data_IF_725381611048
#
_entry.id   IF_725381611048
#
_cell.length_a   1.000
_cell.length_b   1.000
_cell.length_c   1.000
_cell.angle_alpha   90.00
_cell.angle_beta   90.00
_cell.angle_gamma   90.00
#
_symmetry.space_group_name_H-M   'P 1'
#
loop_
_entity.id
_entity.type
_entity.pdbx_description
1 polymer ?
#
# COMPACT_ATOMS: atom_id res chain seq x y z
N UNK A 1 -5.28 -15.20 11.36
CA UNK A 1 -3.92 -15.17 11.67
C UNK A 1 -2.99 -15.24 10.45
N UNK A 2 -3.43 -16.06 9.19
CA UNK A 2 -2.35 -16.68 8.41
C UNK A 2 -2.54 -15.51 7.15
N UNK A 3 -3.68 -14.97 6.51
CA UNK A 3 -3.09 -14.28 6.11
C UNK A 3 -2.57 -12.41 7.13
N UNK A 4 -2.22 -12.34 7.50
CA UNK A 4 -1.96 -11.28 8.00
C UNK A 4 -0.40 -11.38 8.20
N UNK A 5 0.28 -12.59 8.45
CA UNK A 5 1.57 -13.29 8.60
C UNK A 5 2.00 -13.33 7.31
N UNK A 6 1.17 -13.36 6.12
CA UNK A 6 1.42 -13.84 4.72
C UNK A 6 1.94 -12.64 3.88
N UNK A 7 0.75 -11.84 3.95
CA UNK A 7 0.97 -10.10 4.16
C UNK A 7 2.76 -9.67 4.39
N UNK A 8 2.57 -9.69 5.59
CA UNK A 8 3.53 -8.95 6.55
C UNK A 8 5.17 -10.03 5.85
N UNK A 9 4.94 -11.12 5.39
CA UNK A 9 6.29 -12.13 4.80
C UNK A 9 6.54 -11.55 3.58
N UNK A 10 5.08 -11.18 2.99
CA UNK A 10 4.92 -10.86 1.16
C UNK A 10 5.51 -9.90 1.71
N UNK A 11 5.83 -8.67 2.55
CA UNK A 11 6.30 -7.02 2.40
C UNK A 11 7.84 -7.24 2.32
N UNK A 12 8.34 -8.29 2.70
CA UNK A 12 10.04 -8.01 2.88
C UNK A 12 10.63 -8.48 1.48
N UNK A 13 9.82 -9.95 1.11
CA UNK A 13 10.23 -10.57 -0.15
C UNK A 13 10.46 -9.62 -1.42
N UNK A 14 9.93 -8.89 -2.15
CA UNK A 14 9.50 -8.28 -3.06
C UNK A 14 10.20 -7.03 -2.93
N UNK A 15 10.96 -7.05 -1.43
CA UNK A 15 11.74 -5.41 -1.56
C UNK A 15 13.43 -6.09 -1.85
N UNK A 16 13.89 -6.92 -1.52
CA UNK A 16 14.82 -7.08 -2.70
C UNK A 16 14.78 -7.39 -4.29
N UNK A 17 13.05 -7.86 -5.38
CA UNK A 17 13.38 -8.01 -6.29
C UNK A 17 13.39 -6.10 -6.66
N UNK A 18 12.45 -5.39 -6.04
CA UNK A 18 11.96 -3.83 -6.16
C UNK A 18 13.26 -3.24 -6.09
N UNK A 19 14.09 -3.31 -5.26
CA UNK A 19 15.66 -2.59 -4.79
C UNK A 19 16.42 -2.38 -6.39
N UNK A 20 16.50 -3.78 -6.88
CA UNK A 20 17.31 -3.98 -8.36
C UNK A 20 16.11 -3.14 -9.36
N UNK A 21 15.04 -3.22 -9.24
CA UNK A 21 14.02 -2.66 -10.23
C UNK A 21 14.22 -1.15 -10.10
N UNK A 22 14.56 -0.74 -9.10
CA UNK A 22 14.56 0.89 -8.68
C UNK A 22 16.32 0.93 -9.41
N UNK A 23 16.71 0.26 -9.10
CA UNK A 23 18.16 0.56 -9.62
C UNK A 23 18.95 0.62 -10.81
N UNK A 24 17.68 0.15 -12.04
CA UNK A 24 17.71 -0.18 -13.04
C UNK A 24 17.14 0.95 -13.97
N UNK A 25 16.15 2.38 -13.19
CA UNK A 25 15.86 3.54 -13.28
C UNK A 25 14.43 3.31 -13.79
N UNK A 26 13.70 2.11 -13.49
CA UNK A 26 12.43 1.82 -13.82
C UNK A 26 11.68 2.16 -12.89
N UNK A 27 12.14 3.07 -11.94
CA UNK A 27 11.14 3.84 -10.81
C UNK A 27 9.65 4.02 -10.97
N UNK A 28 9.48 5.01 -12.01
CA UNK A 28 8.22 5.18 -12.26
C UNK A 28 7.49 4.08 -12.64
N UNK A 29 7.92 3.44 -13.55
CA UNK A 29 6.86 2.72 -14.04
C UNK A 29 6.99 1.51 -13.20
N UNK A 30 7.63 0.84 -12.47
CA UNK A 30 7.84 0.08 -11.15
C UNK A 30 6.51 0.34 -10.09
N UNK A 31 6.68 1.69 -9.47
CA UNK A 31 5.63 2.43 -8.83
C UNK A 31 4.49 2.47 -9.36
N UNK A 32 4.27 3.06 -10.55
CA UNK A 32 2.79 2.68 -11.09
C UNK A 32 2.24 1.73 -11.10
N UNK A 33 3.05 0.53 -11.51
CA UNK A 33 2.46 -0.83 -11.72
C UNK A 33 2.19 -1.50 -10.38
N UNK A 34 2.72 -1.16 -9.38
CA UNK A 34 2.49 -1.12 -8.07
C UNK A 34 1.22 -0.93 -7.41
N UNK A 35 1.15 0.46 -7.99
CA UNK A 35 -0.14 1.05 -7.36
C UNK A 35 -1.30 0.71 -7.80
N UNK A 36 -1.34 0.49 -9.30
CA UNK A 36 -2.65 -0.36 -10.34
C UNK A 36 -2.80 -1.38 -9.57
N UNK A 37 -2.31 -2.31 -9.35
CA UNK A 37 -1.66 -3.68 -8.78
C UNK A 37 -2.39 -3.54 -7.17
N UNK A 38 -2.08 -2.54 -6.26
CA UNK A 38 -2.89 -2.42 -4.60
C UNK A 38 -3.91 -2.12 -5.11
N UNK A 39 -5.01 -0.76 -6.13
CA UNK A 39 -5.96 -0.55 -5.93
C UNK A 39 -6.46 -1.68 -6.80
N UNK A 40 -6.17 -2.68 -7.77
CA UNK A 40 -7.12 -3.20 -8.02
C UNK A 40 -7.16 -4.60 -6.66
N UNK A 41 -6.32 -5.15 -6.28
CA UNK A 41 -6.38 -6.23 -5.33
C UNK A 41 -7.41 -5.60 -3.91
N UNK A 42 -7.31 -4.16 -4.13
CA UNK A 42 -8.24 -3.67 -2.73
C UNK A 42 -9.71 -3.73 -3.05
N UNK A 43 -9.93 -3.32 -4.94
CA UNK A 43 -11.26 -3.65 -4.83
C UNK A 43 -11.86 -5.34 -5.69
N UNK A 44 -10.79 -5.95 -5.65
CA UNK A 44 -10.94 -7.04 -5.88
C UNK A 44 -11.47 -8.03 -4.49
N UNK A 45 -11.00 -7.51 -3.03
CA UNK A 45 -11.21 -7.88 -1.64
C UNK A 45 -12.59 -7.45 -1.82
N UNK A 46 -13.23 -7.04 -2.45
CA UNK A 46 -14.32 -5.93 -1.96
C UNK A 46 -15.52 -7.29 -2.70
N UNK A 47 -15.12 -8.00 -3.10
CA UNK A 47 -15.95 -8.86 -4.17
C UNK A 47 -15.69 -10.68 -3.61
N UNK A 48 -14.57 -10.64 -2.92
CA UNK A 48 -13.70 -11.94 -2.55
C UNK A 48 -15.28 -12.46 -1.67
N UNK A 49 -15.48 -13.85 -1.93
CA UNK A 49 -16.59 -14.24 -1.11
C UNK A 49 -16.06 -15.98 -0.03
N UNK A 50 -14.65 -16.53 -0.93
CA UNK A 50 -13.93 -17.58 -0.54
C UNK A 50 -12.83 -16.99 0.14
N UNK A 51 -12.38 -17.64 1.45
CA UNK A 51 -10.97 -17.69 2.44
C UNK A 51 -10.16 -17.89 0.89
N UNK A 52 -9.78 -18.36 -0.01
CA UNK A 52 -8.57 -18.54 -0.87
C UNK A 52 -8.55 -17.41 -1.85
N UNK A 53 -9.68 -16.44 -2.03
CA UNK A 53 -9.51 -15.41 -2.39
C UNK A 53 -9.36 -14.50 -1.57
N UNK A 54 -9.40 -14.11 -0.45
CA UNK A 54 -9.33 -12.88 0.21
C UNK A 54 -7.81 -13.47 0.44
N UNK A 55 -6.67 -14.78 0.61
CA UNK A 55 -5.41 -15.22 0.91
C UNK A 55 -5.01 -14.81 -0.58
N UNK A 56 -5.01 -14.93 -1.79
CA UNK A 56 -4.64 -14.29 -2.78
C UNK A 56 -4.28 -12.67 -3.13
N UNK A 57 -5.94 -11.89 -2.69
CA UNK A 57 -6.01 -10.49 -3.03
C UNK A 57 -4.86 -10.04 -1.70
N UNK A 58 -5.43 -10.56 0.01
CA UNK A 58 -5.08 -9.87 0.46
C UNK A 58 -3.49 -9.84 0.96
N UNK A 59 -3.49 -10.99 1.21
CA UNK A 59 -1.88 -11.67 1.64
C UNK A 59 -1.03 -11.44 0.54
N UNK A 60 -0.77 -12.20 -0.86
CA UNK A 60 -0.12 -12.08 -2.20
C UNK A 60 -0.03 -10.69 -2.51
N UNK A 61 -1.46 -10.33 -2.98
CA UNK A 61 -1.42 -8.49 -4.15
C UNK A 61 -1.25 -7.68 -3.21
N UNK A 62 -1.45 -7.48 -2.53
CA UNK A 62 -1.39 -6.35 -0.92
C UNK A 62 -0.09 -6.49 -0.69
N UNK A 63 0.49 -7.55 -0.71
CA UNK A 63 1.40 -8.09 0.31
C UNK A 63 2.85 -7.31 -0.59
N UNK A 64 2.93 -7.86 -1.59
CA UNK A 64 3.32 -7.64 -2.94
C UNK A 64 3.85 -6.35 -3.73
N UNK A 65 2.58 -5.92 -3.52
CA UNK A 65 2.22 -4.04 -4.03
C UNK A 65 3.04 -3.24 -2.80
N UNK A 66 2.97 -3.45 -1.51
CA UNK A 66 2.87 -3.12 -0.52
C UNK A 66 4.24 -2.53 -0.38
N UNK A 67 5.08 -3.75 -0.19
CA UNK A 67 6.76 -4.28 -0.35
C UNK A 67 7.17 -3.10 -1.63
N UNK A 68 6.72 -3.26 -3.07
CA UNK A 68 7.24 -2.66 -3.85
C UNK A 68 7.18 -1.10 -3.95
N UNK A 69 6.37 -0.74 -3.04
CA UNK A 69 5.81 0.92 -2.75
C UNK A 69 6.38 1.47 -1.86
N UNK A 70 6.87 0.57 -0.50
CA UNK A 70 7.81 1.39 0.60
C UNK A 70 9.16 1.36 0.25
N UNK A 71 9.75 0.46 -0.30
CA UNK A 71 11.26 0.44 -0.20
C UNK A 71 11.54 1.63 -1.16
N UNK A 72 11.03 2.20 -2.26
CA UNK A 72 11.38 2.85 -3.41
C UNK A 72 10.84 4.27 -2.57
N UNK A 73 9.97 4.32 -1.97
CA UNK A 73 9.19 6.05 -1.31
C UNK A 73 10.33 5.92 -0.54
N UNK A 74 10.41 5.35 -0.08
CA UNK A 74 11.66 5.82 1.15
C UNK A 74 13.12 6.02 0.74
N UNK A 75 13.56 5.45 -0.59
CA UNK A 75 14.70 5.77 -1.14
C UNK A 75 14.37 7.12 -1.64
N UNK A 76 13.30 7.74 -2.26
CA UNK A 76 13.30 8.97 -3.00
C UNK A 76 13.42 9.74 -2.00
N UNK A 77 12.70 9.44 -0.35
CA UNK A 77 12.62 10.62 0.38
C UNK A 77 14.07 10.88 1.22
N UNK A 78 14.97 10.33 1.31
CA UNK A 78 16.23 10.18 1.79
C UNK A 78 16.99 10.85 1.04
N UNK A 79 16.91 10.42 -0.42
CA UNK A 79 17.26 11.55 -1.74
C UNK A 79 17.30 12.72 -1.56
N UNK A 80 15.67 13.69 -1.62
CA UNK A 80 15.63 14.39 -1.60
C UNK A 80 15.35 15.81 -0.44
N UNK A 81 15.43 15.06 0.68
CA UNK A 81 15.21 15.44 2.23
C UNK A 81 17.24 15.84 2.81
N UNK A 82 18.25 15.52 2.22
CA UNK A 82 19.68 15.90 2.29
C UNK A 82 19.82 16.15 3.76
N UNK A 83 19.55 17.41 4.12
CA UNK A 83 19.54 18.04 4.84
C UNK A 83 18.40 18.16 6.34
N UNK A 84 17.40 17.74 5.71
CA UNK A 84 16.34 17.57 6.70
C UNK A 84 15.60 15.95 6.60
N UNK A 85 16.31 15.04 6.38
CA UNK A 85 15.99 14.24 6.56
C UNK A 85 15.45 13.10 7.68
N UNK A 86 15.47 13.73 8.99
CA UNK A 86 15.17 13.52 10.30
C UNK A 86 13.78 13.59 10.60
N UNK A 87 13.57 15.12 9.98
CA UNK A 87 11.92 15.64 10.17
C UNK A 87 11.17 15.31 8.81
N UNK A 88 11.39 14.89 7.82
CA UNK A 88 10.59 14.05 6.39
C UNK A 88 10.40 13.12 6.60
N UNK A 89 11.45 11.54 7.36
CA UNK A 89 11.18 10.44 8.09
C UNK A 89 9.89 10.32 9.11
N UNK A 90 9.80 11.62 10.02
CA UNK A 90 9.35 11.54 10.88
C UNK A 90 7.66 12.44 10.77
N UNK A 91 7.56 13.05 9.77
CA UNK A 91 6.24 13.45 9.61
C UNK A 91 5.85 12.23 8.82
N UNK A 92 6.43 11.40 7.97
CA UNK A 92 6.38 9.72 7.10
C UNK A 92 5.85 8.77 8.24
N UNK A 93 6.23 8.73 9.51
CA UNK A 93 6.07 7.76 10.74
C UNK A 93 4.50 8.15 11.27
N UNK A 94 4.45 9.54 11.51
CA UNK A 94 3.62 10.38 11.81
C UNK A 94 2.00 9.62 11.12
N UNK A 95 2.60 9.90 9.71
CA UNK A 95 1.31 9.71 8.81
C UNK A 95 1.28 7.90 8.53
N UNK A 96 2.08 7.61 9.22
CA UNK A 96 1.23 5.95 9.08
C UNK A 96 1.25 5.72 10.34
N UNK A 97 1.31 6.31 11.27
CA UNK A 97 0.38 6.10 12.64
C UNK A 97 -0.91 6.13 12.65
N UNK A 98 -1.07 7.63 11.98
CA UNK A 98 -2.59 8.74 11.72
C UNK A 98 -3.35 7.45 10.79
N UNK A 99 -2.87 6.85 10.11
CA UNK A 99 -3.46 6.21 8.68
C UNK A 99 -3.63 4.56 9.46
N UNK A 100 -3.28 4.02 10.54
CA UNK A 100 -2.65 2.98 11.01
C UNK A 100 -4.24 2.61 11.77
N UNK A 101 -4.18 4.07 12.65
CA UNK A 101 -5.34 4.08 13.84
C UNK A 101 -6.54 4.75 13.12
N UNK A 102 -6.69 5.48 12.24
CA UNK A 102 -7.96 5.84 11.90
C UNK A 102 -8.26 5.18 10.17
N UNK A 103 -7.81 4.32 9.45
CA UNK A 103 -8.52 3.65 8.77
C UNK A 103 -8.98 2.42 9.81
N UNK A 104 -8.87 1.54 10.02
CA UNK A 104 -9.77 0.55 11.21
C UNK A 104 -10.54 1.21 11.91
N UNK A 105 -10.85 2.70 12.24
CA UNK A 105 -12.16 3.09 13.18
C UNK A 105 -13.03 3.11 12.15
N UNK A 106 -12.55 3.86 11.17
CA UNK A 106 -13.62 4.36 9.82
C UNK A 106 -14.22 3.07 9.17
N UNK A 107 -13.29 2.18 9.32
CA UNK A 107 -13.95 0.56 8.58
C UNK A 107 -14.59 0.18 9.30
N UNK A 108 -14.63 0.02 10.71
CA UNK A 108 -15.58 -0.48 11.50
C UNK A 108 -16.84 -0.19 12.08
N UNK A 109 -16.92 1.46 11.56
CA UNK A 109 -18.30 2.11 11.59
C UNK A 109 -18.75 2.17 10.10
N UNK A 110 -18.13 2.08 9.14
CA UNK A 110 -18.49 1.96 7.50
C UNK A 110 -18.94 0.45 7.16
N UNK A 111 -18.48 -0.73 8.17
CA UNK A 111 -18.85 -1.89 8.17
C UNK A 111 -20.06 -2.37 9.15
N UNK A 112 -20.50 -1.10 9.79
CA UNK A 112 -21.78 -1.31 10.49
C UNK A 112 -22.82 -0.75 9.81
N UNK A 113 -22.37 -0.18 8.82
CA UNK A 113 -23.56 1.16 8.49
C UNK A 113 -23.92 0.95 7.00
N UNK A 114 -22.79 0.09 6.19
CA UNK A 114 -22.90 0.10 4.85
C UNK A 114 -22.42 -1.14 4.34
N UNK A 115 -22.24 -1.98 5.07
CA UNK A 115 -21.56 -3.41 4.96
C UNK A 115 -20.13 -3.56 4.45
N UNK A 116 -19.26 -4.73 4.45
CA UNK A 116 -18.02 -4.85 4.03
C UNK A 116 -17.52 -4.77 2.49
N UNK A 117 -18.81 -5.33 1.60
CA UNK A 117 -18.35 -5.02 0.37
C UNK A 117 -18.00 -3.34 -0.10
N UNK A 118 -18.83 -2.46 0.55
CA UNK A 118 -19.30 -1.13 0.43
C UNK A 118 -18.07 -0.61 0.84
N UNK A 119 -17.58 -0.98 2.49
CA UNK A 119 -16.34 -0.73 2.56
C UNK A 119 -15.71 -0.68 1.94
N UNK A 120 -15.44 -1.42 1.96
CA UNK A 120 -14.09 -2.14 1.22
C UNK A 120 -13.56 -1.31 -0.37
N UNK A 121 -14.84 -1.47 -0.96
CA UNK A 121 -14.84 -0.23 -1.86
C UNK A 121 -14.40 1.20 -1.41
N UNK A 122 -14.84 1.90 -0.29
CA UNK A 122 -14.42 3.11 -0.44
C UNK A 122 -12.95 3.32 0.22
N UNK A 123 -12.68 1.87 0.99
CA UNK A 123 -11.31 2.19 0.88
C UNK A 123 -10.14 1.94 -0.07
N UNK A 124 -10.90 1.30 -1.41
CA UNK A 124 -10.49 1.10 -2.28
C UNK A 124 -10.20 2.78 -2.82
N UNK A 125 -11.33 3.23 -2.89
CA UNK A 125 -11.15 4.76 -3.43
C UNK A 125 -10.36 5.24 -3.08
N UNK A 126 -10.13 5.55 -1.31
CA UNK A 126 -9.56 6.39 -0.75
C UNK A 126 -8.00 6.20 -1.39
N UNK A 127 -7.65 5.00 -0.62
CA UNK A 127 -6.21 4.28 -1.65
C UNK A 127 -5.86 4.90 -3.44
N UNK A 128 -6.98 4.75 -4.10
CA UNK A 128 -6.57 5.34 -5.48
C UNK A 128 -6.69 6.69 -5.61
N UNK A 129 -7.17 7.95 -4.78
CA UNK A 129 -6.83 9.13 -4.69
C UNK A 129 -5.46 9.54 -4.24
N UNK A 130 -5.30 8.82 -2.81
CA UNK A 130 -4.16 8.62 -2.44
C UNK A 130 -2.91 8.20 -3.40
N UNK A 131 -2.89 7.53 -4.05
CA UNK A 131 -1.64 6.74 -4.94
C UNK A 131 -1.55 7.59 -6.07
N UNK A 132 -2.57 7.76 -6.80
CA UNK A 132 -2.57 8.96 -7.93
C UNK A 132 -1.93 10.44 -7.58
N UNK A 133 -2.30 10.99 -6.24
CA UNK A 133 -1.62 12.08 -6.22
C UNK A 133 0.18 11.64 -5.95
N UNK A 134 0.17 10.84 -5.33
CA UNK A 134 1.19 10.29 -4.92
C UNK A 134 2.65 10.08 -6.59
N UNK A 135 1.47 9.32 -7.44
CA UNK A 135 2.17 9.29 -8.79
C UNK A 135 2.67 10.67 -9.34
N UNK A 136 1.66 11.48 -9.47
CA UNK A 136 1.78 12.98 -10.10
C UNK A 136 3.12 13.39 -9.08
N UNK A 137 2.87 13.79 -7.81
CA UNK A 137 4.15 14.17 -7.16
C UNK A 137 5.54 13.95 -7.19
N UNK A 138 5.72 12.26 -7.79
CA UNK A 138 6.94 11.71 -8.26
C UNK A 138 6.78 12.31 -9.70
N UNK A 139 6.40 12.40 -10.88
CA UNK A 139 6.58 12.30 -12.63
C UNK A 139 7.06 13.68 -12.21
#
# INVERSE_FOLDING_TARGET
AWIGSVQYSLVFLPGLVMGRLFDLGYFRSALLSCSVLLVTATFLVAECKEYWQFLLCQGFAVGLSSGGIFAPTMAVIAHWFRKKRGVAMGLVAVGASIGGTVLPIAANKLIDSVGFKWTMRIIGFILFATLSLANLVMS
#
